data_IF_789040325630
#
_entry.id   IF_789040325630
#
_cell.length_a   1.000
_cell.length_b   1.000
_cell.length_c   1.000
_cell.angle_alpha   90.00
_cell.angle_beta   90.00
_cell.angle_gamma   90.00
#
_symmetry.space_group_name_H-M   'P 1'
#
loop_
_entity.id
_entity.type
_entity.pdbx_description
1 polymer ?
#
# COMPACT_ATOMS: atom_id res chain seq x y z
N UNK A 1 17.58 0.09 2.68
CA UNK A 1 17.18 -1.30 3.78
C UNK A 1 18.48 -1.31 4.34
N UNK A 2 18.12 -1.66 6.02
CA UNK A 2 18.58 -1.65 7.01
C UNK A 2 19.22 -2.98 7.93
N UNK A 3 20.13 -3.72 8.12
CA UNK A 3 20.42 -4.46 9.07
C UNK A 3 20.66 -3.87 10.15
N UNK A 4 19.89 -4.61 11.30
CA UNK A 4 20.51 -4.11 13.09
C UNK A 4 20.49 -5.43 13.76
N UNK A 5 21.89 -5.42 13.95
CA UNK A 5 22.20 -6.54 14.77
C UNK A 5 21.86 -6.04 15.98
N UNK A 6 21.78 -7.47 16.81
CA UNK A 6 21.22 -8.06 18.60
C UNK A 6 22.09 -7.08 19.66
N UNK A 7 23.21 -6.73 19.12
CA UNK A 7 24.33 -5.30 19.93
C UNK A 7 23.87 -3.90 19.44
N UNK A 8 22.99 -3.58 18.42
CA UNK A 8 22.58 -2.38 18.29
C UNK A 8 23.09 -1.91 16.76
N UNK A 9 24.05 -2.62 16.48
CA UNK A 9 25.13 -1.74 15.27
C UNK A 9 23.86 -1.70 13.79
N UNK A 10 23.92 -0.80 13.89
CA UNK A 10 23.43 -0.80 12.10
C UNK A 10 23.95 -0.49 11.01
N UNK A 11 23.70 -1.44 10.08
CA UNK A 11 24.51 -1.68 8.83
C UNK A 11 23.86 -1.47 7.52
N UNK A 12 23.86 -0.44 6.63
CA UNK A 12 23.21 -0.05 5.35
C UNK A 12 23.13 -1.36 4.54
N UNK A 13 22.45 -1.86 3.88
CA UNK A 13 22.29 -3.10 3.13
C UNK A 13 22.52 -2.84 1.71
N UNK A 14 21.81 -1.49 1.54
CA UNK A 14 21.48 -0.73 0.45
C UNK A 14 20.55 0.26 0.69
N UNK A 15 21.12 1.78 -0.45
CA UNK A 15 20.95 2.89 0.15
C UNK A 15 20.25 3.83 -1.11
N UNK A 16 20.35 4.59 -1.15
CA UNK A 16 19.61 5.93 -2.52
C UNK A 16 18.70 4.89 -3.42
N UNK A 17 17.59 4.92 -2.51
CA UNK A 17 16.05 4.27 -3.67
C UNK A 17 15.93 4.99 -3.86
N UNK A 18 14.73 5.41 -4.87
CA UNK A 18 14.01 6.18 -5.24
C UNK A 18 12.69 6.10 -4.81
N UNK A 19 12.86 6.54 -3.43
CA UNK A 19 11.56 6.89 -1.94
C UNK A 19 11.29 7.93 -2.01
N UNK A 20 10.96 8.62 -3.21
CA UNK A 20 10.16 10.03 -2.53
C UNK A 20 8.88 9.74 -2.79
N UNK A 21 8.06 11.26 -2.46
CA UNK A 21 6.67 11.38 -2.99
C UNK A 21 5.60 10.59 -1.88
N UNK A 22 4.64 9.91 -2.09
CA UNK A 22 3.33 9.83 -1.57
C UNK A 22 3.74 8.49 -0.90
N UNK A 23 4.45 7.25 -1.54
CA UNK A 23 4.53 6.16 -0.68
C UNK A 23 6.35 5.64 -0.79
N UNK A 24 6.21 4.99 0.49
CA UNK A 24 7.29 4.67 0.76
C UNK A 24 8.43 3.35 0.23
N UNK A 25 9.74 3.11 0.35
CA UNK A 25 10.20 1.65 0.75
C UNK A 25 9.94 1.15 1.81
N UNK A 26 9.21 -0.28 1.68
CA UNK A 26 8.41 -0.94 2.71
C UNK A 26 9.05 -2.52 2.80
N UNK A 27 8.25 -3.39 3.19
CA UNK A 27 8.66 -4.59 3.40
C UNK A 27 10.05 -4.20 4.78
N UNK A 28 10.71 -5.76 5.13
CA UNK A 28 10.93 -6.62 4.23
C UNK A 28 10.76 -8.21 4.35
N UNK A 29 10.86 -8.59 3.69
CA UNK A 29 10.52 -10.10 3.76
C UNK A 29 12.22 -10.74 3.33
N UNK A 30 11.99 -12.04 4.20
CA UNK A 30 13.01 -12.78 3.86
C UNK A 30 12.41 -13.97 2.84
N UNK A 31 13.15 -14.58 2.22
CA UNK A 31 12.98 -15.89 1.39
C UNK A 31 12.88 -16.92 2.73
N UNK A 32 11.98 -17.89 2.12
CA UNK A 32 12.14 -19.75 2.90
C UNK A 32 13.50 -19.76 3.03
N UNK A 33 14.24 -20.18 2.40
CA UNK A 33 15.77 -20.71 2.48
C UNK A 33 16.40 -19.78 3.02
N UNK A 34 15.97 -18.28 3.32
CA UNK A 34 17.08 -17.64 4.16
C UNK A 34 18.45 -16.81 2.93
N UNK A 35 17.80 -16.89 1.95
CA UNK A 35 19.06 -16.89 0.93
C UNK A 35 19.05 -15.24 0.81
N UNK A 36 17.46 -14.76 0.13
CA UNK A 36 17.51 -13.21 0.07
C UNK A 36 16.29 -12.01 0.84
N UNK A 37 16.68 -11.14 0.72
CA UNK A 37 15.82 -10.39 1.30
C UNK A 37 14.37 -9.67 -0.02
N UNK A 38 13.25 -9.89 0.21
CA UNK A 38 12.71 -8.86 -0.64
C UNK A 38 11.83 -7.55 0.00
N UNK A 39 12.24 -6.27 -0.91
CA UNK A 39 11.66 -5.25 -0.67
C UNK A 39 10.77 -4.57 -1.62
N UNK A 40 10.00 -3.61 -1.39
CA UNK A 40 8.87 -3.05 -1.88
C UNK A 40 9.29 -1.03 -2.41
N UNK A 41 9.18 -0.63 -3.19
CA UNK A 41 9.13 1.05 -3.13
C UNK A 41 8.09 1.24 -3.64
N UNK A 42 7.12 2.49 -3.14
CA UNK A 42 5.65 2.38 -4.01
C UNK A 42 6.08 4.17 -4.34
N UNK A 43 4.75 4.53 -5.14
CA UNK A 43 4.90 5.15 -6.44
C UNK A 43 5.28 6.83 -6.04
N UNK A 44 5.74 7.31 -6.30
CA UNK A 44 6.03 9.07 -5.70
C UNK A 44 4.67 9.74 -6.06
N UNK A 45 3.46 9.29 -6.58
CA UNK A 45 2.21 10.57 -7.39
C UNK A 45 1.35 9.04 -6.45
N UNK A 46 0.07 9.73 -6.61
CA UNK A 46 -1.24 8.77 -6.60
C UNK A 46 -2.12 8.23 -7.88
N UNK A 47 -1.53 8.90 -8.99
CA UNK A 47 -2.33 7.54 -10.12
C UNK A 47 -1.06 8.43 -11.35
N UNK A 48 0.09 8.44 -11.37
CA UNK A 48 0.94 8.11 -12.26
C UNK A 48 1.45 9.89 -12.47
N UNK A 49 0.23 11.00 -12.01
CA UNK A 49 0.89 12.61 -12.93
C UNK A 49 1.21 13.11 -11.31
N UNK A 50 2.15 14.19 -11.35
CA UNK A 50 3.05 15.06 -10.09
C UNK A 50 1.64 15.91 -10.18
N UNK A 51 0.80 16.35 -9.16
CA UNK A 51 -0.34 16.77 -9.05
C UNK A 51 -0.13 18.54 -7.92
N UNK A 52 -1.22 18.93 -7.61
CA UNK A 52 -1.62 19.68 -6.88
C UNK A 52 -1.14 19.16 -5.25
N UNK A 53 -2.08 18.00 -5.02
CA UNK A 53 -1.83 17.12 -3.35
C UNK A 53 0.04 16.69 -3.58
N UNK A 54 0.77 17.17 -4.51
CA UNK A 54 2.00 16.53 -4.18
C UNK A 54 2.67 18.01 -3.79
N UNK A 55 2.17 18.92 -3.98
CA UNK A 55 2.43 20.55 -3.33
C UNK A 55 2.00 20.71 -2.20
N UNK A 56 0.85 20.03 -1.77
CA UNK A 56 0.10 20.00 -0.69
C UNK A 56 0.78 19.32 0.62
N UNK A 57 1.23 18.36 0.19
CA UNK A 57 2.08 17.42 1.22
C UNK A 57 3.82 17.70 0.93
N UNK A 58 4.29 19.13 0.33
CA UNK A 58 5.53 19.43 0.74
C UNK A 58 6.60 19.13 -0.22
N UNK A 59 6.29 18.19 -1.21
CA UNK A 59 6.96 17.29 -2.00
C UNK A 59 7.55 18.60 -3.19
N UNK A 60 6.63 18.70 -3.92
CA UNK A 60 7.10 20.46 -4.83
C UNK A 60 8.22 21.21 -4.03
N UNK A 61 8.21 21.80 -3.13
CA UNK A 61 9.27 22.29 -1.93
C UNK A 61 10.27 22.28 -2.06
N UNK A 62 10.57 20.78 -1.43
CA UNK A 62 11.67 19.73 -1.28
C UNK A 62 12.29 19.32 -2.74
N UNK A 63 12.10 18.83 -3.68
CA UNK A 63 12.29 18.53 -5.01
C UNK A 63 10.92 18.77 -6.06
N UNK A 64 11.52 19.62 -6.90
CA UNK A 64 10.65 20.17 -7.67
C UNK A 64 10.39 19.18 -9.42
N UNK A 65 11.75 18.29 -9.26
CA UNK A 65 11.87 17.23 -10.22
C UNK A 65 11.41 15.63 -9.92
N UNK A 66 11.02 15.58 -8.61
CA UNK A 66 10.62 14.56 -8.23
C UNK A 66 9.25 13.81 -9.63
N UNK A 67 9.38 12.83 -10.23
CA UNK A 67 8.32 12.00 -10.75
C UNK A 67 8.11 10.73 -10.45
N UNK A 68 7.23 10.02 -11.13
CA UNK A 68 7.21 8.45 -11.12
C UNK A 68 8.41 8.05 -11.90
N UNK A 69 9.30 6.67 -11.74
CA UNK A 69 10.48 6.50 -12.49
C UNK A 69 10.01 4.61 -12.62
N UNK A 70 9.20 4.74 -14.61
CA UNK A 70 8.99 3.08 -15.11
C UNK A 70 10.10 2.26 -14.47
N UNK A 71 9.99 0.63 -14.50
CA UNK A 71 10.84 -0.32 -14.83
C UNK A 71 11.71 -0.55 -16.10
N UNK A 72 10.81 -0.35 -17.09
CA UNK A 72 11.03 -0.68 -18.36
C UNK A 72 10.56 0.74 -19.07
N UNK A 73 10.96 0.83 -20.55
CA UNK A 73 10.53 1.55 -21.67
C UNK A 73 9.08 1.62 -21.57
N UNK A 74 8.37 3.15 -21.74
CA UNK A 74 7.02 3.09 -21.79
C UNK A 74 6.78 3.79 -22.72
N UNK A 75 5.40 4.07 -23.49
CA UNK A 75 4.96 4.91 -24.38
C UNK A 75 3.47 5.70 -23.73
N UNK A 76 3.65 6.77 -23.66
CA UNK A 76 3.04 7.63 -23.43
C UNK A 76 1.81 8.07 -24.03
N UNK A 77 0.06 8.37 -24.39
CA UNK A 77 -0.32 8.58 -24.71
C UNK A 77 -0.75 9.92 -25.09
N UNK A 78 0.07 10.99 -24.49
CA UNK A 78 0.28 12.43 -24.27
C UNK A 78 -1.14 13.13 -23.60
N UNK A 79 -1.35 12.04 -22.79
CA UNK A 79 -2.81 13.00 -22.02
C UNK A 79 -2.11 13.63 -20.59
N UNK A 80 -2.39 15.18 -20.72
CA UNK A 80 -2.02 16.56 -19.98
C UNK A 80 -3.23 16.88 -19.07
N UNK A 81 -2.34 17.24 -17.36
CA UNK A 81 -3.54 17.75 -16.74
C UNK A 81 -3.39 18.91 -16.67
N UNK A 82 -4.45 19.89 -16.14
CA UNK A 82 -4.04 21.21 -16.41
C UNK A 82 -4.60 21.18 -14.84
N UNK A 83 -3.76 22.10 -14.27
CA UNK A 83 -3.90 22.49 -12.40
C UNK A 83 -3.66 23.74 -12.13
N UNK A 84 -4.17 24.49 -10.75
CA UNK A 84 -3.36 25.47 -10.63
C UNK A 84 -1.89 25.43 -10.29
N UNK A 85 -1.37 26.44 -10.08
CA UNK A 85 0.32 25.98 -9.87
C UNK A 85 0.61 26.56 -8.54
N UNK A 86 0.89 25.88 -7.70
CA UNK A 86 1.25 26.26 -6.58
C UNK A 86 2.78 26.56 -6.23
N UNK A 87 3.97 26.71 -7.58
CA UNK A 87 5.32 27.69 -7.32
C UNK A 87 5.15 28.71 -8.11
N UNK A 88 3.90 29.16 -8.72
CA UNK A 88 4.27 30.76 -9.43
C UNK A 88 3.28 31.24 -8.22
N UNK A 89 4.05 32.61 -8.24
CA UNK A 89 3.21 33.70 -7.76
C UNK A 89 2.04 34.10 -8.21
N UNK A 90 1.80 34.50 -9.32
CA UNK A 90 0.67 34.57 -10.11
C UNK A 90 -0.54 33.50 -9.71
N UNK A 91 -1.31 33.64 -8.61
CA UNK A 91 -2.56 33.12 -8.35
C UNK A 91 -3.25 32.32 -9.65
N UNK A 92 -3.19 33.17 -10.77
CA UNK A 92 -3.42 32.48 -12.04
C UNK A 92 -3.31 31.46 -12.61
N UNK A 93 -1.82 31.39 -12.31
CA UNK A 93 -1.11 30.81 -13.32
C UNK A 93 -1.45 28.93 -13.22
N UNK A 94 -1.74 28.39 -14.30
CA UNK A 94 -1.78 27.14 -14.81
C UNK A 94 -0.36 26.76 -14.54
N UNK A 95 -0.75 24.85 -14.11
CA UNK A 95 0.72 24.28 -14.79
C UNK A 95 0.12 22.97 -15.75
N UNK A 96 0.35 22.56 -16.52
CA UNK A 96 0.10 21.45 -17.46
C UNK A 96 0.88 20.36 -17.06
N UNK A 97 0.66 19.21 -16.71
CA UNK A 97 1.67 17.50 -16.38
C UNK A 97 1.31 16.82 -16.90
N UNK A 98 1.98 16.33 -17.74
CA UNK A 98 2.20 14.94 -18.01
C UNK A 98 2.57 13.69 -17.50
N UNK A 99 1.80 12.36 -17.84
CA UNK A 99 2.44 11.16 -16.80
C UNK A 99 3.89 11.23 -16.43
N UNK A 100 4.21 10.24 -15.17
CA UNK A 100 5.81 10.14 -15.43
C UNK A 100 6.86 10.97 -15.73
N UNK A 101 6.27 12.77 -15.44
CA UNK A 101 6.90 13.96 -15.44
C UNK A 101 6.51 14.38 -14.69
N UNK A 102 8.25 15.61 -14.25
CA UNK A 102 8.01 16.34 -13.21
C UNK A 102 6.83 17.24 -13.60
N UNK A 103 6.23 18.30 -12.16
CA UNK A 103 5.11 19.04 -12.32
C UNK A 103 5.57 20.53 -13.30
N UNK A 104 4.24 20.39 -14.27
CA UNK A 104 4.34 21.41 -15.58
C UNK A 104 5.21 21.10 -16.17
N UNK A 105 5.73 19.66 -16.59
CA UNK A 105 5.70 19.35 -17.72
C UNK A 105 4.95 18.37 -18.67
N UNK A 106 4.62 18.81 -19.92
CA UNK A 106 3.52 18.29 -20.29
C UNK A 106 4.62 17.08 -21.68
N UNK A 107 3.14 15.97 -21.46
CA UNK A 107 3.66 14.62 -22.47
C UNK A 107 3.36 15.48 -24.33
N UNK A 108 4.08 14.24 -24.52
CA UNK A 108 3.46 14.18 -26.14
C UNK A 108 3.09 12.82 -26.25
N UNK A 109 2.01 12.94 -27.31
CA UNK A 109 1.72 11.06 -27.90
C UNK A 109 2.49 10.48 -28.31
N UNK A 110 2.86 9.23 -27.63
CA UNK A 110 4.12 8.63 -28.26
C UNK A 110 5.56 9.00 -27.67
N UNK A 111 5.49 9.44 -26.77
CA UNK A 111 6.83 10.29 -25.95
C UNK A 111 6.84 8.85 -25.08
N UNK A 112 8.19 8.48 -25.42
CA UNK A 112 8.85 7.04 -24.43
C UNK A 112 9.37 7.70 -23.26
N UNK A 113 9.34 7.58 -22.09
CA UNK A 113 9.92 7.23 -20.80
C UNK A 113 10.55 6.26 -20.37
N UNK A 114 12.13 6.34 -20.43
CA UNK A 114 12.68 5.03 -20.36
C UNK A 114 12.98 4.78 -19.21
N UNK A 115 12.92 3.17 -18.73
CA UNK A 115 12.95 2.40 -18.19
C UNK A 115 14.48 2.37 -17.19
N UNK A 116 14.17 2.66 -15.52
CA UNK A 116 15.01 2.63 -14.49
C UNK A 116 14.67 1.43 -13.95
N UNK A 117 16.01 0.76 -13.56
CA UNK A 117 16.29 0.08 -11.70
C UNK A 117 17.21 0.46 -11.01
N UNK A 118 17.00 1.06 -9.45
CA UNK A 118 15.50 0.59 -9.05
C UNK A 118 14.66 1.65 -9.46
N UNK A 119 12.87 1.42 -9.91
CA UNK A 119 12.15 2.05 -10.21
C UNK A 119 11.05 2.58 -8.96
N UNK A 120 9.54 3.07 -9.27
CA UNK A 120 8.97 3.20 -8.31
C UNK A 120 7.57 2.44 -8.73
N UNK A 121 7.04 1.93 -7.74
CA UNK A 121 5.88 0.88 -8.02
C UNK A 121 6.54 0.11 -7.98
N UNK A 122 7.68 -0.97 -7.18
CA UNK A 122 8.18 -2.33 -7.38
C UNK A 122 8.61 -2.38 -6.33
N UNK A 123 8.56 -3.96 -6.65
CA UNK A 123 9.13 -4.96 -5.65
C UNK A 123 10.50 -6.02 -6.32
N UNK A 124 11.52 -5.76 -5.36
CA UNK A 124 12.66 -6.24 -5.61
C UNK A 124 13.21 -7.17 -4.54
N UNK A 125 14.52 -8.12 -4.55
CA UNK A 125 15.07 -8.70 -4.17
C UNK A 125 16.17 -8.67 -3.85
N UNK A 126 17.11 -8.65 -3.14
CA UNK A 126 18.46 -8.74 -2.93
C UNK A 126 19.22 -9.89 -1.73
N UNK A 127 20.49 -10.56 -2.21
CA UNK A 127 21.42 -11.45 -0.92
C UNK A 127 21.38 -10.66 0.13
N UNK A 128 21.24 -11.50 1.53
CA UNK A 128 20.66 -11.53 2.73
C UNK A 128 21.95 -10.79 3.33
N UNK A 129 23.01 -10.72 2.69
CA UNK A 129 24.27 -9.88 2.86
C UNK A 129 24.62 -8.75 2.64
N UNK A 130 23.56 -7.92 1.47
CA UNK A 130 23.00 -6.75 1.11
C UNK A 130 23.79 -6.87 -0.38
N UNK A 131 23.55 -6.11 -1.35
CA UNK A 131 23.83 -5.66 -2.77
C UNK A 131 22.89 -5.33 -3.55
N UNK A 132 23.38 -5.50 -4.84
CA UNK A 132 22.56 -4.89 -6.08
C UNK A 132 21.05 -5.53 -6.07
N UNK A 133 20.31 -4.83 -6.27
CA UNK A 133 18.76 -5.07 -6.04
C UNK A 133 18.24 -5.30 -7.66
N UNK A 134 17.68 -6.79 -7.52
CA UNK A 134 17.20 -6.86 -8.86
C UNK A 134 15.44 -7.05 -8.97
N UNK A 135 15.04 -6.95 -10.01
CA UNK A 135 13.43 -6.05 -10.36
C UNK A 135 13.13 -8.23 -10.08
N UNK A 136 12.01 -7.80 -9.24
CA UNK A 136 10.77 -9.10 -9.16
C UNK A 136 9.22 -8.97 -10.09
N UNK A 137 8.85 -7.78 -9.54
CA UNK A 137 7.74 -7.14 -10.21
C UNK A 137 7.23 -5.54 -10.40
N UNK A 138 6.90 -5.29 -11.19
CA UNK A 138 6.53 -3.56 -11.23
C UNK A 138 4.95 -2.95 -11.54
N UNK A 139 4.66 -2.14 -11.73
CA UNK A 139 3.04 -1.32 -12.13
C UNK A 139 2.49 -1.85 -10.77
N UNK A 140 3.01 -1.46 -9.44
CA UNK A 140 2.12 -1.58 -8.46
C UNK A 140 2.00 0.23 -8.00
N UNK A 141 1.23 0.36 -7.19
CA UNK A 141 0.68 1.95 -6.54
C UNK A 141 1.71 1.77 -5.38
N UNK A 142 1.21 1.10 -4.18
CA UNK A 142 1.86 0.70 -2.86
C UNK A 142 1.95 -0.19 -2.49
N UNK A 143 2.46 -0.87 -2.63
CA UNK A 143 3.18 -2.47 -2.23
C UNK A 143 4.06 -2.39 -1.05
N UNK A 144 2.83 -2.50 -0.03
CA UNK A 144 2.96 -2.11 1.56
C UNK A 144 3.79 -3.11 2.31
N UNK A 145 2.77 -4.20 2.49
CA UNK A 145 3.45 -5.70 3.06
C UNK A 145 4.01 -6.47 2.48
N UNK A 146 5.23 -7.74 2.83
CA UNK A 146 5.21 -8.49 1.91
C UNK A 146 5.37 -9.86 2.93
N UNK A 147 4.99 -10.48 2.38
CA UNK A 147 4.97 -11.99 3.25
C UNK A 147 4.81 -13.50 2.31
N UNK A 148 5.94 -14.61 2.79
CA UNK A 148 5.94 -15.66 2.00
C UNK A 148 4.64 -16.71 3.00
N UNK A 149 4.07 -16.45 1.69
CA UNK A 149 2.49 -18.49 2.72
C UNK A 149 3.37 -19.56 2.79
N UNK A 150 2.63 -20.26 3.68
CA UNK A 150 3.56 -21.49 4.00
C UNK A 150 3.95 -22.68 2.77
N UNK A 151 3.01 -22.64 1.30
CA UNK A 151 3.67 -22.58 0.20
C UNK A 151 4.86 -22.37 -0.66
N UNK A 152 5.44 -21.35 0.07
CA UNK A 152 6.73 -20.74 -1.08
C UNK A 152 6.12 -19.39 -1.87
N UNK A 153 4.81 -19.57 -1.92
CA UNK A 153 4.07 -18.34 -2.53
C UNK A 153 4.97 -16.58 -1.98
N UNK A 154 5.29 -15.70 -2.55
CA UNK A 154 4.96 -14.21 -2.13
C UNK A 154 3.93 -13.68 -2.38
N UNK A 155 3.50 -13.14 -1.67
CA UNK A 155 2.53 -11.82 -2.04
C UNK A 155 2.33 -10.75 -1.01
N UNK A 156 1.95 -9.86 -1.18
CA UNK A 156 1.94 -8.47 -1.69
C UNK A 156 0.68 -7.60 -1.14
N UNK A 157 0.39 -7.45 -0.03
CA UNK A 157 -0.96 -6.11 0.16
C UNK A 157 -0.45 -4.89 -0.47
N UNK A 158 -1.57 -4.32 -1.26
CA UNK A 158 -1.51 -3.04 -2.02
C UNK A 158 -2.24 -2.11 -1.49
N UNK A 159 -1.90 -0.72 -1.22
CA UNK A 159 -2.96 0.30 -1.16
C UNK A 159 -3.50 0.83 -2.74
N UNK A 160 -3.96 1.04 -2.72
CA UNK A 160 -5.07 1.27 -4.00
C UNK A 160 -5.08 2.85 -4.26
N UNK A 161 -5.68 3.43 -5.20
CA UNK A 161 -5.45 4.91 -5.52
C UNK A 161 -6.55 5.27 -4.48
N UNK A 162 -6.62 7.04 -4.26
CA UNK A 162 -7.32 8.03 -3.71
C UNK A 162 -7.76 8.80 -4.60
N UNK A 163 -9.28 9.31 -3.88
CA UNK A 163 -9.90 10.28 -4.79
C UNK A 163 -9.25 11.60 -4.24
N UNK A 164 -7.84 12.03 -4.85
CA UNK A 164 -7.38 13.22 -5.21
C UNK A 164 -6.39 13.41 -6.31
N UNK A 165 -5.30 14.19 -6.02
CA UNK A 165 -4.18 14.76 -7.51
C UNK A 165 -5.24 15.55 -8.78
N UNK A 166 -3.73 15.28 -9.67
CA UNK A 166 -4.33 15.84 -11.11
C UNK A 166 -5.79 14.77 -11.55
N UNK A 167 -5.64 13.34 -11.48
CA UNK A 167 -6.28 12.09 -12.10
C UNK A 167 -6.40 11.50 -10.65
N UNK A 168 -7.70 11.79 -9.91
CA UNK A 168 -8.38 10.87 -9.10
C UNK A 168 -9.20 9.80 -9.67
N UNK A 169 -9.28 8.95 -8.90
CA UNK A 169 -9.57 7.46 -9.12
C UNK A 169 -10.45 7.18 -7.68
N UNK A 170 -12.02 7.25 -8.23
CA UNK A 170 -13.15 6.53 -7.29
C UNK A 170 -12.74 5.05 -7.37
N UNK A 171 -13.44 4.28 -5.81
CA UNK A 171 -13.69 2.88 -5.74
C UNK A 171 -12.54 2.01 -5.65
N UNK A 172 -11.72 2.50 -5.66
CA UNK A 172 -9.88 1.55 -6.35
C UNK A 172 -10.50 0.64 -4.56
N UNK A 173 -10.45 -0.58 -3.92
CA UNK A 173 -10.37 -1.39 -2.81
C UNK A 173 -8.56 -1.39 -2.95
N UNK A 174 -7.91 -1.73 -1.81
CA UNK A 174 -6.83 -2.42 -1.35
C UNK A 174 -6.89 -3.66 -2.22
N UNK A 175 -5.38 -4.35 -2.29
CA UNK A 175 -6.04 -5.76 -3.02
C UNK A 175 -4.15 -6.70 -2.33
N UNK A 176 -4.80 -7.92 -2.18
CA UNK A 176 -4.02 -8.97 -1.93
C UNK A 176 -3.59 -9.72 -3.06
N UNK A 177 -2.19 -9.52 -3.49
CA UNK A 177 -1.54 -9.91 -4.99
C UNK A 177 -0.66 -11.06 -4.34
N UNK A 178 -1.02 -12.50 -5.47
CA UNK A 178 -0.09 -13.15 -5.60
C UNK A 178 1.13 -12.85 -6.50
N UNK A 179 2.68 -12.29 -5.73
CA UNK A 179 3.33 -11.83 -6.83
C UNK A 179 4.06 -13.37 -7.70
N UNK A 180 4.11 -13.16 -9.53
CA UNK A 180 4.75 -13.67 -10.25
C UNK A 180 5.70 -12.72 -10.73
N UNK A 181 7.55 -13.33 -10.62
CA UNK A 181 8.29 -12.67 -10.99
C UNK A 181 8.07 -12.00 -12.79
N UNK A 182 8.57 -11.31 -12.94
CA UNK A 182 8.70 -10.58 -14.29
C UNK A 182 7.00 -9.30 -15.07
N UNK A 183 6.28 -10.20 -14.07
CA UNK A 183 4.88 -9.19 -14.05
C UNK A 183 4.75 -8.05 -13.98
N UNK A 184 4.14 -6.92 -14.63
CA UNK A 184 3.60 -5.92 -14.49
C UNK A 184 2.12 -5.73 -14.25
N UNK A 185 1.53 -5.12 -12.91
CA UNK A 185 0.72 -5.55 -12.03
C UNK A 185 -0.40 -3.92 -12.67
N UNK A 186 -0.53 -3.38 -13.35
CA UNK A 186 -1.20 -2.52 -14.24
C UNK A 186 -1.10 -1.25 -13.84
N UNK A 187 -0.81 -0.45 -12.56
CA UNK A 187 -0.58 0.88 -12.35
C UNK A 187 -0.24 1.48 -13.27
N UNK A 188 -0.23 2.81 -14.01
CA UNK A 188 -1.51 3.88 -13.43
C UNK A 188 -2.36 3.23 -13.97
N UNK A 189 -2.64 2.51 -14.99
CA UNK A 189 -3.56 2.36 -15.67
C UNK A 189 -4.58 1.09 -15.25
N UNK A 190 -4.52 0.48 -14.27
CA UNK A 190 -5.39 -0.45 -14.17
C UNK A 190 -5.61 -0.54 -12.36
N UNK A 191 -7.01 -1.05 -12.04
CA UNK A 191 -7.08 -1.60 -10.76
C UNK A 191 -7.25 -3.02 -10.53
N UNK A 192 -6.79 -3.87 -10.28
CA UNK A 192 -7.70 -5.48 -9.99
C UNK A 192 -7.68 -5.97 -11.02
N UNK A 193 -6.79 -5.53 -12.15
CA UNK A 193 -7.30 -7.01 -13.91
C UNK A 193 -7.77 -5.93 -13.79
N UNK A 194 -8.50 -5.07 -13.69
CA UNK A 194 -9.65 -3.87 -14.14
C UNK A 194 -8.81 -2.56 -15.03
N UNK A 195 -9.52 -2.02 -15.92
CA UNK A 195 -8.77 -0.70 -16.50
C UNK A 195 -9.81 0.11 -15.98
N UNK A 196 -8.98 1.40 -15.67
CA UNK A 196 -9.45 2.46 -14.76
C UNK A 196 -10.44 3.50 -15.78
N UNK A 197 -10.64 2.78 -16.79
CA UNK A 197 -11.45 3.99 -17.87
C UNK A 197 -12.85 3.52 -18.03
N UNK A 198 -12.92 2.37 -16.91
CA UNK A 198 -14.67 1.60 -16.61
C UNK A 198 -15.34 3.05 -15.44
N UNK A 199 -15.60 3.80 -16.24
CA UNK A 199 -16.18 4.87 -15.58
C UNK A 199 -17.21 4.77 -14.62
N UNK A 200 -18.09 3.84 -14.92
CA UNK A 200 -18.91 4.16 -13.62
C UNK A 200 -18.39 3.32 -12.56
N UNK A 201 -17.52 2.74 -12.60
CA UNK A 201 -16.71 2.22 -11.04
C UNK A 201 -15.96 3.22 -10.34
N UNK A 202 -14.86 3.46 -11.74
CA UNK A 202 -13.44 4.67 -11.54
C UNK A 202 -13.72 6.53 -11.22
N UNK A 203 -14.57 6.71 -11.87
CA UNK A 203 -14.91 8.18 -12.11
C UNK A 203 -15.19 8.62 -10.45
N UNK A 204 -14.69 9.61 -10.40
CA UNK A 204 -14.84 10.17 -9.16
C UNK A 204 -15.42 11.13 -8.92
N UNK A 205 -16.85 11.22 -8.36
CA UNK A 205 -18.10 12.48 -8.17
C UNK A 205 -17.07 13.77 -9.30
N UNK A 206 -18.11 14.56 -10.25
CA UNK A 206 -17.82 15.80 -10.64
C UNK A 206 -16.62 15.89 -11.23
N UNK A 207 -15.82 14.71 -11.19
CA UNK A 207 -14.10 14.91 -11.99
C UNK A 207 -14.42 14.34 -13.63
N UNK A 208 -13.87 14.33 -14.43
CA UNK A 208 -13.78 13.92 -16.04
C UNK A 208 -13.44 12.07 -15.55
N UNK A 209 -13.71 11.09 -16.17
CA UNK A 209 -13.28 9.83 -15.97
C UNK A 209 -12.21 9.83 -16.68
N UNK A 210 -10.95 8.68 -15.41
CA UNK A 210 -9.53 8.64 -15.88
C UNK A 210 -9.35 7.88 -17.56
N UNK A 211 -7.99 8.22 -18.03
CA UNK A 211 -8.42 7.60 -19.49
C UNK A 211 -6.55 7.21 -19.31
N UNK A 212 -6.67 6.37 -20.24
CA UNK A 212 -5.13 5.42 -20.25
C UNK A 212 -3.89 6.54 -20.54
N UNK A 213 -2.53 6.64 -19.42
CA UNK A 213 -1.95 7.10 -19.78
C UNK A 213 -1.12 6.42 -20.29
N UNK A 214 -0.72 5.04 -20.91
CA UNK A 214 0.58 4.60 -21.48
C UNK A 214 -0.36 4.10 -22.98
N UNK A 215 -0.05 4.21 -23.92
CA UNK A 215 -0.32 4.10 -25.25
C UNK A 215 -0.41 2.58 -25.79
N UNK A 216 0.59 1.96 -24.96
CA UNK A 216 0.68 0.28 -25.15
C UNK A 216 1.01 -0.17 -23.35
N UNK A 217 0.55 -1.62 -23.00
CA UNK A 217 0.30 -2.28 -21.69
C UNK A 217 1.21 -3.12 -22.16
N UNK A 218 2.47 -3.04 -20.99
CA UNK A 218 3.36 -4.69 -21.10
C UNK A 218 2.92 -5.94 -21.02
N UNK A 219 1.64 -6.28 -20.27
CA UNK A 219 0.94 -7.34 -20.32
C UNK A 219 -0.18 -7.06 -20.03
N UNK A 220 -1.71 -8.12 -19.90
CA UNK A 220 -2.80 -8.42 -19.55
C UNK A 220 -2.59 -8.13 -17.43
N UNK A 221 -2.58 -7.24 -17.04
CA UNK A 221 -2.64 -7.50 -15.50
C UNK A 221 -3.34 -8.53 -14.57
N UNK A 222 -2.49 -9.32 -13.76
CA UNK A 222 -3.30 -10.16 -13.42
C UNK A 222 -4.23 -9.95 -12.39
N UNK A 223 -5.12 -10.80 -11.98
CA UNK A 223 -6.50 -11.41 -10.66
C UNK A 223 -5.85 -11.47 -9.74
N UNK A 224 -6.23 -10.15 -8.80
CA UNK A 224 -5.55 -10.30 -7.40
C UNK A 224 -6.38 -11.63 -6.64
N UNK A 225 -5.50 -11.87 -5.41
CA UNK A 225 -6.16 -12.79 -4.71
C UNK A 225 -7.26 -12.14 -3.92
N UNK A 226 -7.66 -11.00 -3.50
CA UNK A 226 -8.37 -10.30 -2.91
C UNK A 226 -8.58 -9.04 -2.99
N UNK A 227 -9.66 -8.45 -3.38
CA UNK A 227 -9.84 -7.28 -3.21
C UNK A 227 -10.56 -6.62 -1.81
N UNK A 228 -9.54 -6.08 -1.43
CA UNK A 228 -10.10 -5.28 0.03
C UNK A 228 -10.47 -3.91 0.15
N UNK A 229 -11.66 -3.69 1.21
CA UNK A 229 -12.29 -2.44 1.46
C UNK A 229 -11.85 -1.58 1.16
N UNK A 230 -12.22 -0.66 0.50
CA UNK A 230 -12.11 1.12 -0.47
C UNK A 230 -10.95 1.53 1.06
N UNK A 231 -10.52 2.22 0.76
CA UNK A 231 -9.41 3.15 1.90
C UNK A 231 -9.43 2.49 3.44
N UNK A 232 -9.36 1.08 3.21
CA UNK A 232 -8.68 0.26 4.37
C UNK A 232 -7.51 0.41 4.73
N UNK A 233 -6.96 0.96 3.84
CA UNK A 233 -4.95 1.05 4.29
C UNK A 233 -4.71 -0.22 4.82
N UNK A 234 -4.92 -1.06 4.39
CA UNK A 234 -4.22 -2.61 4.33
C UNK A 234 -2.72 -2.94 4.66
N UNK A 235 -1.92 -3.12 5.77
CA UNK A 235 -0.24 -2.76 5.79
C UNK A 235 0.06 -4.29 5.92
N UNK A 236 0.95 -4.30 6.57
CA UNK A 236 1.71 -5.23 7.28
C UNK A 236 1.06 -6.88 7.18
N UNK A 237 1.08 -8.04 7.10
CA UNK A 237 0.66 -9.06 7.17
C UNK A 237 1.06 -10.28 7.18
N UNK A 238 0.94 -11.77 7.68
CA UNK A 238 1.40 -12.67 7.89
C UNK A 238 0.81 -14.07 7.37
N UNK A 239 1.14 -14.99 7.01
CA UNK A 239 -0.01 -16.46 7.27
C UNK A 239 -0.24 -17.45 7.95
N UNK A 240 -0.98 -17.83 8.14
CA UNK A 240 -0.89 -18.52 9.73
C UNK A 240 -0.35 -20.09 9.11
N UNK A 241 1.01 -20.96 9.97
CA UNK A 241 1.09 -21.98 9.39
C UNK A 241 1.12 -23.20 10.55
N UNK A 242 0.41 -22.43 11.64
CA UNK A 242 0.19 -23.62 12.80
C UNK A 242 -1.17 -24.26 12.69
N UNK A 243 -1.64 -25.31 12.59
CA UNK A 243 -3.02 -25.82 12.75
C UNK A 243 -3.41 -25.43 14.57
N UNK A 244 -2.41 -25.32 15.58
CA UNK A 244 -3.14 -25.16 16.67
C UNK A 244 -3.22 -23.36 16.51
N UNK A 245 -2.72 -22.65 16.18
CA UNK A 245 -3.32 -21.64 16.09
C UNK A 245 -5.02 -21.40 15.55
N UNK A 246 -4.63 -22.64 14.00
CA UNK A 246 -5.61 -22.46 12.93
C UNK A 246 -5.79 -21.75 12.03
N UNK A 247 -6.21 -21.94 11.01
CA UNK A 247 -6.65 -20.99 10.01
C UNK A 247 -5.33 -21.16 9.07
N UNK A 248 -4.59 -22.56 8.89
CA UNK A 248 -3.52 -23.05 8.10
C UNK A 248 -3.46 -22.23 6.79
N UNK A 249 -2.73 -21.13 6.18
CA UNK A 249 -2.43 -20.66 4.91
C UNK A 249 -3.40 -19.27 4.36
N UNK A 250 -4.46 -19.01 5.66
CA UNK A 250 -4.53 -17.83 5.25
C UNK A 250 -3.71 -16.74 5.58
N UNK A 251 -4.26 -15.67 5.09
CA UNK A 251 -3.55 -14.01 5.68
C UNK A 251 -3.69 -13.66 6.66
N UNK A 252 -3.66 -13.36 7.45
CA UNK A 252 -3.72 -11.40 8.68
C UNK A 252 -3.60 -11.06 8.29
N UNK A 253 -4.03 -9.97 8.12
CA UNK A 253 -3.60 -8.70 7.51
C UNK A 253 -4.36 -7.41 8.00
N UNK A 254 -3.13 -6.28 9.06
CA UNK A 254 -3.81 -5.45 9.57
C UNK A 254 -4.07 -4.54 8.96
N UNK A 255 -5.34 -3.86 9.07
CA UNK A 255 -6.10 -2.89 8.35
C UNK A 255 -6.00 -1.52 9.26
N UNK A 256 -4.83 -0.67 8.75
CA UNK A 256 -4.74 1.07 9.64
C UNK A 256 -5.96 1.62 9.82
N UNK A 257 -7.01 1.36 8.96
CA UNK A 257 -7.99 2.29 8.90
C UNK A 257 -8.15 3.90 7.49
N UNK A 258 -8.96 3.83 7.21
CA UNK A 258 -9.21 5.43 6.68
C UNK A 258 -8.54 6.66 7.37
N UNK A 259 -8.36 7.24 6.67
CA UNK A 259 -7.65 8.74 6.59
C UNK A 259 -8.81 10.04 5.73
N UNK A 260 -9.99 9.43 5.88
CA UNK A 260 -10.67 10.77 5.41
C UNK A 260 -10.05 11.94 5.74
N UNK A 261 -10.60 12.96 5.09
CA UNK A 261 -10.66 13.68 3.53
C UNK A 261 -9.73 12.93 3.17
N UNK A 262 -8.27 13.06 3.57
CA UNK A 262 -6.99 12.76 2.57
C UNK A 262 -6.95 11.59 1.38
N UNK A 263 -7.74 10.75 1.83
CA UNK A 263 -7.91 9.69 0.86
C UNK A 263 -9.00 9.74 -0.01
N UNK A 264 -9.89 10.44 0.37
CA UNK A 264 -11.28 10.93 -0.10
C UNK A 264 -12.50 10.32 0.68
N UNK A 265 -13.74 10.62 0.08
CA UNK A 265 -14.83 10.47 1.10
C UNK A 265 -14.91 9.29 1.20
N UNK A 266 -15.36 9.00 2.64
CA UNK A 266 -15.63 7.82 3.49
C UNK A 266 -16.90 7.62 3.41
N UNK A 267 -17.58 6.74 3.32
CA UNK A 267 -19.06 6.70 3.68
C UNK A 267 -20.03 6.43 5.44
N UNK A 268 -18.37 5.57 5.48
CA UNK A 268 -18.34 4.73 7.20
C UNK A 268 -16.96 4.83 7.31
N UNK A 269 -16.52 4.65 8.75
CA UNK A 269 -15.27 4.20 8.94
C UNK A 269 -14.88 2.96 8.34
N UNK A 270 -13.82 3.03 8.18
CA UNK A 270 -13.31 1.20 7.27
C UNK A 270 -11.82 1.57 7.59
N UNK A 271 -11.35 0.15 8.18
CA UNK A 271 -10.27 -0.72 8.99
C UNK A 271 -10.48 -0.71 10.30
N UNK A 272 -9.10 -0.11 11.14
CA UNK A 272 -9.35 -0.46 12.62
C UNK A 272 -9.38 -1.38 12.53
N UNK A 273 -8.86 -2.87 12.55
CA UNK A 273 -8.79 -4.42 12.53
C UNK A 273 -8.10 -4.90 11.68
N UNK A 274 -7.97 -6.63 12.12
CA UNK A 274 -7.34 -7.61 11.47
C UNK A 274 -7.89 -8.25 10.80
N UNK A 275 -7.97 -8.45 9.55
CA UNK A 275 -8.54 -9.43 8.63
C UNK A 275 -8.17 -10.59 8.36
N UNK A 276 -9.02 -11.43 7.84
CA UNK A 276 -8.69 -13.04 7.58
C UNK A 276 -8.80 -13.13 6.41
N UNK A 277 -7.63 -13.51 5.66
CA UNK A 277 -8.38 -13.55 4.12
C UNK A 277 -7.64 -15.13 3.59
N UNK A 278 -8.37 -16.13 3.06
CA UNK A 278 -7.81 -16.93 2.53
C UNK A 278 -7.52 -16.72 0.63
N UNK A 279 -6.59 -16.66 1.04
CA UNK A 279 -5.71 -16.45 -0.90
C UNK A 279 -6.14 -17.07 -1.98
N UNK A 280 -6.57 -18.61 -1.66
CA UNK A 280 -7.54 -19.28 -2.68
C UNK A 280 -8.65 -18.85 -3.44
N UNK A 281 -9.64 -18.10 -1.92
CA UNK A 281 -10.91 -18.43 -2.55
C UNK A 281 -11.45 -17.01 -2.46
N UNK A 282 -10.57 -16.07 -2.05
CA UNK A 282 -10.88 -14.32 -2.04
C UNK A 282 -11.47 -13.99 -0.70
N UNK A 283 -12.06 -15.33 0.22
CA UNK A 283 -12.95 -14.72 1.17
C UNK A 283 -11.91 -13.99 2.43
N UNK A 284 -12.98 -13.52 2.60
CA UNK A 284 -12.61 -11.87 3.75
C UNK A 284 -13.49 -12.52 4.84
N UNK A 285 -13.01 -11.96 6.12
CA UNK A 285 -13.40 -12.26 7.34
C UNK A 285 -12.87 -11.60 8.41
N UNK A 286 -13.80 -10.64 9.39
CA UNK A 286 -12.97 -10.08 10.45
C UNK A 286 -12.46 -11.02 11.52
N UNK A 287 -10.98 -10.54 11.80
CA UNK A 287 -10.64 -11.99 12.75
C UNK A 287 -10.34 -10.81 14.24
N UNK A 288 -9.95 -9.76 13.95
CA UNK A 288 -10.04 -9.21 15.69
C UNK A 288 -10.61 -7.62 15.25
N UNK A 289 -11.67 -6.97 15.56
CA UNK A 289 -11.70 -5.60 15.58
C UNK A 289 -12.82 -5.42 17.23
N UNK A 290 -12.48 -3.92 17.14
CA UNK A 290 -13.01 -2.98 18.38
C UNK A 290 -14.46 -3.62 18.72
N UNK A 291 -15.11 -3.95 19.92
CA UNK A 291 -16.28 -4.49 20.28
C UNK A 291 -17.22 -2.97 20.58
N UNK A 292 -18.92 -3.64 20.29
CA UNK A 292 -19.85 -2.27 19.44
C UNK A 292 -20.07 -2.61 18.25
N UNK A 293 -20.92 -1.65 17.71
CA UNK A 293 -21.91 -1.75 16.73
C UNK A 293 -20.83 -0.85 15.85
N UNK A 294 -20.06 -0.03 16.46
CA UNK A 294 -19.98 0.99 15.18
C UNK A 294 -18.30 0.77 15.34
N UNK A 295 -17.40 0.74 13.62
CA UNK A 295 -16.06 0.23 12.82
C UNK A 295 -15.75 1.84 13.91
N UNK A 296 -14.24 1.66 14.24
CA UNK A 296 -13.46 2.77 13.91
C UNK A 296 -11.90 2.56 15.08
N UNK A 297 -11.36 3.40 14.99
CA UNK A 297 -10.33 3.85 16.42
C UNK A 297 -10.81 3.15 17.53
N UNK A 298 -10.33 2.77 18.39
CA UNK A 298 -11.08 2.36 20.17
C UNK A 298 -10.94 3.61 21.03
N UNK A 299 -10.27 4.63 20.58
CA UNK A 299 -10.22 5.86 21.56
C UNK A 299 -11.39 6.88 20.72
N UNK A 300 -12.43 6.45 19.67
CA UNK A 300 -12.97 7.62 19.19
C UNK A 300 -14.29 6.63 19.30
N UNK A 301 -14.22 5.47 19.80
CA UNK A 301 -15.49 4.41 19.59
C UNK A 301 -16.10 4.32 21.32
N UNK A 302 -14.81 4.73 22.25
CA UNK A 302 -14.69 4.41 23.68
C UNK A 302 -14.77 3.08 24.05
N UNK A 303 -14.58 1.74 23.34
CA UNK A 303 -14.55 0.61 23.29
C UNK A 303 -13.12 -0.09 24.13
N UNK A 304 -12.78 1.21 24.06
CA UNK A 304 -10.67 0.03 24.28
C UNK A 304 -10.48 -1.37 23.12
N UNK A 305 -9.25 -1.22 22.46
CA UNK A 305 -8.75 -1.94 21.49
C UNK A 305 -7.91 -1.83 20.85
N UNK A 306 -7.88 -1.71 19.46
CA UNK A 306 -7.45 -1.83 18.59
C UNK A 306 -7.06 0.12 18.40
N UNK A 307 -6.03 0.74 18.01
CA UNK A 307 -6.42 2.07 17.08
C UNK A 307 -6.04 2.08 15.93
N UNK A 308 -4.85 1.52 15.45
CA UNK A 308 -4.57 1.27 13.68
C UNK A 308 -3.16 0.56 13.33
N UNK A 309 -3.98 -1.26 13.58
CA UNK A 309 -2.92 -1.94 13.21
C UNK A 309 -2.44 -1.54 11.62
N UNK A 310 -1.28 -1.81 11.94
CA UNK A 310 0.30 -1.54 10.62
C UNK A 310 0.92 -2.76 10.19
N UNK A 311 0.88 -4.03 11.26
CA UNK A 311 1.07 -4.86 10.98
C UNK A 311 0.74 -6.17 12.14
N UNK A 312 0.50 -7.39 10.95
CA UNK A 312 0.64 -8.61 11.83
C UNK A 312 1.58 -9.48 11.29
N UNK A 313 2.38 -10.27 12.66
CA UNK A 313 3.30 -11.55 12.40
C UNK A 313 2.87 -12.57 13.02
N UNK A 314 3.59 -13.91 12.77
CA UNK A 314 3.23 -14.66 13.73
C UNK A 314 4.81 -14.62 13.96
N UNK A 315 4.60 -15.15 15.30
CA UNK A 315 5.98 -16.01 16.17
C UNK A 315 6.71 -17.11 15.16
N UNK A 316 7.84 -17.63 15.02
CA UNK A 316 8.76 -19.34 15.10
C UNK A 316 8.04 -19.92 14.72
N UNK A 317 6.96 -20.24 16.01
CA UNK A 317 5.88 -20.98 16.11
C UNK A 317 4.79 -21.56 15.36
N UNK A 318 4.04 -20.10 14.82
CA UNK A 318 3.04 -19.82 14.52
C UNK A 318 2.03 -20.02 15.36
N UNK A 319 2.03 -20.37 16.54
CA UNK A 319 1.05 -19.97 17.67
C UNK A 319 0.59 -18.50 18.37
N UNK A 320 1.46 -17.55 17.85
CA UNK A 320 1.24 -16.58 18.50
C UNK A 320 1.52 -15.44 17.32
N UNK A 321 -0.11 -14.36 17.25
CA UNK A 321 -0.03 -13.86 16.34
C UNK A 321 0.31 -12.46 17.28
N UNK A 322 1.40 -11.43 16.86
CA UNK A 322 1.31 -10.32 17.29
C UNK A 322 1.12 -9.11 16.33
N UNK A 323 0.33 -8.24 16.38
CA UNK A 323 -0.42 -6.53 15.92
C UNK A 323 0.47 -5.67 16.35
N UNK A 324 0.96 -5.34 15.77
CA UNK A 324 1.45 -3.80 15.65
C UNK A 324 0.77 -2.82 15.48
N UNK A 325 0.37 -2.22 16.88
CA UNK A 325 -0.90 -0.90 16.34
C UNK A 325 -0.05 0.04 16.57
N UNK A 326 -0.22 1.17 15.74
CA UNK A 326 0.42 2.60 15.30
C UNK A 326 0.03 3.49 16.71
N UNK A 327 -0.95 3.12 17.09
CA UNK A 327 -2.22 3.99 18.51
C UNK A 327 -2.93 5.39 17.90
N UNK A 328 -2.90 6.05 18.95
CA UNK A 328 -3.83 7.40 18.55
C UNK A 328 -3.32 8.08 17.60
N UNK A 329 -4.56 8.09 16.48
CA UNK A 329 -4.07 9.21 15.28
C UNK A 329 -5.64 10.57 15.07
N UNK A 330 -5.24 11.62 14.84
CA UNK A 330 -6.59 12.25 14.71
C UNK A 330 -6.24 12.83 13.28
N UNK A 331 -7.18 13.57 12.49
CA UNK A 331 -7.24 14.13 11.33
C UNK A 331 -7.82 15.61 11.67
N UNK A 332 -7.11 16.31 11.12
CA UNK A 332 -6.78 17.77 11.09
C UNK A 332 -7.31 18.20 9.76
N UNK A 333 -8.62 17.94 8.93
CA UNK A 333 -8.87 18.33 8.03
C UNK A 333 -7.88 16.71 6.86
N UNK A 334 -6.87 16.85 6.18
CA UNK A 334 -6.23 15.74 5.47
C UNK A 334 -4.77 15.80 6.25
N UNK A 335 -4.25 15.74 7.00
CA UNK A 335 -3.43 15.96 8.01
C UNK A 335 -3.15 15.07 9.52
N UNK A 336 -2.63 14.44 8.72
CA UNK A 336 -2.58 13.24 10.03
C UNK A 336 -1.85 13.99 11.24
N UNK A 337 -2.69 13.88 12.75
CA UNK A 337 -1.80 14.07 13.85
C UNK A 337 -1.69 12.94 14.74
N UNK A 338 -0.60 12.15 14.63
CA UNK A 338 -0.20 11.61 15.63
C UNK A 338 -0.07 11.53 16.77
N UNK A 339 -0.54 10.57 18.12
CA UNK A 339 -0.35 11.31 19.30
C UNK A 339 0.89 10.14 20.16
N UNK A 340 1.70 10.50 20.45
CA UNK A 340 3.17 10.07 21.30
C UNK A 340 2.52 9.08 22.20
N UNK A 341 3.62 8.13 22.41
CA UNK A 341 3.65 6.89 23.68
C UNK A 341 1.89 6.42 23.34
N UNK A 342 1.50 6.43 22.15
CA UNK A 342 0.02 5.55 22.11
C UNK A 342 0.13 4.07 21.63
N UNK A 343 1.16 3.87 20.97
CA UNK A 343 1.51 2.68 20.24
C UNK A 343 1.53 1.47 20.94
N UNK A 344 0.64 0.25 20.46
CA UNK A 344 0.54 -1.31 21.34
C UNK A 344 1.37 -2.09 20.66
N UNK A 345 1.72 -2.96 20.93
CA UNK A 345 2.35 -4.32 20.90
C UNK A 345 1.27 -5.64 20.98
N UNK A 346 0.32 -5.72 20.39
CA UNK A 346 -0.97 -7.01 20.86
C UNK A 346 -0.40 -8.23 20.95
N UNK A 347 -0.57 -8.94 21.99
CA UNK A 347 0.13 -10.83 21.91
C UNK A 347 -1.34 -11.30 21.79
N UNK A 348 -1.80 -12.28 20.24
CA UNK A 348 -2.69 -13.06 20.26
C UNK A 348 -2.30 -14.32 20.28
N UNK A 349 -3.05 -15.19 21.09
CA UNK A 349 -2.87 -17.06 21.17
C UNK A 349 -4.52 -17.66 21.01
N UNK A 350 -4.53 -18.19 20.73
CA UNK A 350 -5.85 -19.26 20.98
C UNK A 350 -5.86 -19.85 22.19
N UNK A 351 -6.79 -19.74 22.91
CA UNK A 351 -7.46 -20.39 24.31
C UNK A 351 -7.33 -21.87 23.91
N UNK A 352 -6.76 -22.92 25.00
CA UNK A 352 -7.62 -23.90 25.03
C UNK A 352 -8.79 -23.78 25.44
N UNK A 353 -9.83 -24.65 24.40
CA UNK A 353 -11.37 -24.98 24.30
C UNK A 353 -11.56 -25.70 25.63
N UNK A 354 -11.85 -24.78 26.67
CA UNK A 354 -13.12 -25.62 27.80
C UNK A 354 -14.34 -25.70 26.82
N UNK A 355 -14.33 -27.08 26.93
CA UNK A 355 -15.29 -28.02 26.26
C UNK A 355 -16.82 -27.06 26.90
N UNK A 356 -17.47 -26.63 25.52
CA UNK A 356 -18.70 -25.77 26.24
C UNK A 356 -18.78 -24.28 26.06
N UNK A 357 -17.87 -23.76 25.60
CA UNK A 357 -17.69 -22.29 25.42
C UNK A 357 -16.78 -21.57 24.13
N UNK A 358 -17.70 -21.27 23.36
CA UNK A 358 -17.19 -20.35 22.16
C UNK A 358 -17.49 -18.87 22.73
N UNK A 359 -16.00 -18.67 23.72
CA UNK A 359 -15.99 -16.78 23.57
C UNK A 359 -14.31 -17.05 23.50
N UNK A 360 -13.93 -16.39 22.26
CA UNK A 360 -12.55 -15.82 22.14
C UNK A 360 -12.47 -14.30 23.13
N UNK A 361 -11.24 -14.56 24.26
CA UNK A 361 -11.14 -13.65 24.98
C UNK A 361 -9.68 -13.07 24.62
N UNK A 362 -9.70 -11.85 24.31
CA UNK A 362 -8.98 -11.32 24.21
C UNK A 362 -8.07 -10.44 25.61
N UNK A 363 -6.70 -11.14 26.28
CA UNK A 363 -6.13 -10.71 27.16
C UNK A 363 -5.47 -9.37 26.87
N UNK A 364 -5.10 -8.75 27.74
CA UNK A 364 -4.43 -7.35 27.71
C UNK A 364 -3.14 -7.27 28.05
#
# INVERSE_FOLDING_TARGET
>A
ILRVSPDGKITPLIQDLPSKGDHHTNGPAVSPDGSSIYFSIGVATNSGVVGTDNAHFGWLKRDPSFHDIPAKDIKLTGENFTTENPLSNDKNAKAVTGAYLPFNTPSQPGQVIPGKIPCTGGIFKMPLAGGEAQLVAWGLRNPFGLAFAPDGRLFCTENSYDVRGSRPVYGSGDVLWPITPGTWYGWPDFHAGYPLTWSDHYQAPGKPAPKFLLAEHPNAPPTPAAVLPVHGSYCGFDFSRSSRFGFAGQAFIAAFGDMAPGVGKVMAPVGFRVDRVDPNTGVIEVFAANRGKDNGPASRIHGGGLERPVAARFDNTGEVLYVVDFGVMSMDGDKPQPRQETGVLWRITRTATVAGAEQQEVVR
#
